data_IF_059136369378
#
_entry.id   IF_059136369378
#
_cell.length_a   1.000
_cell.length_b   1.000
_cell.length_c   1.000
_cell.angle_alpha   90.00
_cell.angle_beta   90.00
_cell.angle_gamma   90.00
#
_symmetry.space_group_name_H-M   'P 1'
#
loop_
_entity.id
_entity.type
_entity.pdbx_description
1 polymer ?
#
# COMPACT_ATOMS: atom_id res chain seq x y z
N UNK A 1 -45.70 1.63 18.58
CA UNK A 1 -44.49 0.68 17.99
C UNK A 1 -43.85 1.92 17.42
N UNK A 2 -42.34 1.83 18.04
CA UNK A 2 -41.36 2.91 18.39
C UNK A 2 -40.78 2.70 17.16
N UNK A 3 -40.31 3.10 15.94
CA UNK A 3 -39.05 3.27 14.93
C UNK A 3 -38.14 3.86 15.39
N UNK A 4 -37.06 2.90 16.07
CA UNK A 4 -36.04 3.90 16.01
C UNK A 4 -35.32 3.63 14.68
N UNK A 5 -35.17 5.55 14.42
CA UNK A 5 -34.24 5.75 13.61
C UNK A 5 -32.62 5.26 13.58
N UNK A 6 -31.86 4.61 13.23
CA UNK A 6 -30.98 4.58 13.39
C UNK A 6 -30.01 5.26 12.37
N UNK A 7 -29.50 6.76 12.92
CA UNK A 7 -28.75 7.65 13.07
C UNK A 7 -27.31 7.77 12.39
N UNK A 8 -27.17 6.10 11.98
CA UNK A 8 -26.13 5.87 11.88
C UNK A 8 -25.28 6.35 10.24
N UNK A 9 -24.52 7.32 10.42
CA UNK A 9 -24.28 7.79 8.74
C UNK A 9 -23.49 6.26 7.98
N UNK A 10 -23.94 6.12 6.78
CA UNK A 10 -23.29 4.91 5.86
C UNK A 10 -21.85 4.65 5.90
N UNK A 11 -21.69 3.33 6.44
CA UNK A 11 -19.92 3.13 6.10
C UNK A 11 -19.48 3.23 4.98
N UNK A 12 -18.31 3.88 4.50
CA UNK A 12 -17.97 4.13 3.44
C UNK A 12 -16.89 2.88 2.85
N UNK A 13 -17.38 2.02 1.99
CA UNK A 13 -16.59 0.41 1.45
C UNK A 13 -15.30 1.49 1.00
N UNK A 14 -13.93 -0.10 1.53
CA UNK A 14 -12.59 0.48 1.38
C UNK A 14 -12.25 1.71 1.82
N UNK A 15 -12.96 2.66 2.93
CA UNK A 15 -12.19 3.48 3.54
C UNK A 15 -11.36 2.65 4.60
N UNK A 16 -9.76 3.30 4.75
CA UNK A 16 -9.27 3.27 5.62
C UNK A 16 -9.11 4.14 7.12
N UNK A 17 -8.40 3.32 7.96
CA UNK A 17 -8.86 4.41 9.32
C UNK A 17 -6.97 4.92 8.95
N UNK A 18 -7.07 6.21 9.38
CA UNK A 18 -6.35 7.46 8.92
C UNK A 18 -5.81 7.22 10.91
N UNK A 19 -4.52 8.41 10.76
CA UNK A 19 -3.95 8.57 12.40
C UNK A 19 -5.16 9.00 12.89
N UNK A 20 -5.50 10.23 12.33
CA UNK A 20 -6.77 10.98 13.34
C UNK A 20 -7.83 9.60 14.30
N UNK A 21 -8.13 8.73 12.99
CA UNK A 21 -9.18 7.80 13.73
C UNK A 21 -8.47 6.96 14.41
N UNK A 22 -7.32 6.52 14.59
CA UNK A 22 -6.64 5.98 15.26
C UNK A 22 -6.52 6.37 16.88
N UNK A 23 -5.83 7.76 16.71
CA UNK A 23 -6.04 8.77 17.69
C UNK A 23 -6.79 8.62 18.39
N UNK A 24 -8.67 9.27 17.62
CA UNK A 24 -9.71 9.08 18.13
C UNK A 24 -10.19 7.27 19.16
N UNK A 25 -9.61 6.10 18.74
CA UNK A 25 -9.35 4.68 18.85
C UNK A 25 -8.60 4.83 20.38
N UNK A 26 -7.16 5.53 20.05
CA UNK A 26 -6.38 5.43 21.50
C UNK A 26 -6.79 6.15 22.89
N UNK A 27 -8.01 7.02 22.44
CA UNK A 27 -8.16 8.19 24.05
C UNK A 27 -9.47 7.74 24.16
N UNK A 28 -10.90 7.31 23.24
CA UNK A 28 -11.52 6.21 23.92
C UNK A 28 -11.54 4.82 24.67
N UNK A 29 -10.51 4.46 24.04
CA UNK A 29 -10.13 3.34 24.57
C UNK A 29 -9.24 3.26 25.94
N UNK A 30 -8.69 4.43 26.20
CA UNK A 30 -8.11 4.64 26.95
C UNK A 30 -8.89 4.97 28.59
N UNK A 31 -10.41 5.68 28.02
CA UNK A 31 -11.30 6.12 28.91
C UNK A 31 -12.19 4.85 28.92
N UNK A 32 -12.22 3.16 28.56
CA UNK A 32 -12.76 2.72 29.29
C UNK A 32 -14.00 1.86 27.95
N UNK A 33 -14.30 2.94 27.38
CA UNK A 33 -15.27 2.58 25.85
C UNK A 33 -15.47 1.30 25.68
N UNK A 34 -16.21 0.55 25.29
CA UNK A 34 -16.34 -0.83 24.59
C UNK A 34 -15.90 -0.17 23.28
N UNK A 35 -15.76 -1.05 22.12
CA UNK A 35 -15.61 -1.33 20.65
C UNK A 35 -16.76 -1.11 19.91
N UNK A 36 -17.70 -1.49 20.43
CA UNK A 36 -18.79 -0.80 19.84
C UNK A 36 -19.14 0.64 20.03
N UNK A 37 -18.96 1.02 20.96
CA UNK A 37 -19.37 2.66 21.19
C UNK A 37 -18.06 3.38 20.30
N UNK A 38 -17.20 2.85 20.44
CA UNK A 38 -15.63 3.78 19.21
C UNK A 38 -16.17 3.57 18.09
N UNK A 39 -16.81 2.02 17.54
CA UNK A 39 -17.26 2.34 16.24
C UNK A 39 -18.16 2.83 15.70
N UNK A 40 -19.26 2.95 16.86
CA UNK A 40 -20.26 4.07 16.38
C UNK A 40 -19.64 5.49 16.46
N UNK A 41 -18.75 6.06 16.78
CA UNK A 41 -18.11 7.13 16.96
C UNK A 41 -17.68 7.30 15.26
N UNK A 42 -16.50 6.25 15.46
CA UNK A 42 -16.11 6.03 13.71
C UNK A 42 -16.34 5.92 12.66
N UNK A 43 -18.11 5.71 12.90
CA UNK A 43 -18.48 5.32 11.33
C UNK A 43 -17.96 3.87 11.13
N UNK A 44 -17.32 2.69 11.62
CA UNK A 44 -16.77 1.57 10.91
C UNK A 44 -17.65 0.53 11.58
N UNK A 45 -17.06 -0.99 11.59
CA UNK A 45 -17.14 -2.09 11.95
C UNK A 45 -16.77 -2.00 13.58
N UNK A 46 -17.56 -2.89 14.60
CA UNK A 46 -16.70 -3.22 15.89
C UNK A 46 -15.60 -4.06 15.83
N UNK A 47 -15.65 -5.13 14.66
CA UNK A 47 -14.55 -5.80 14.59
C UNK A 47 -13.37 -4.82 13.82
N UNK A 48 -13.56 -3.77 13.29
CA UNK A 48 -12.36 -2.88 12.57
C UNK A 48 -11.55 -2.28 13.47
N UNK A 49 -12.59 -1.70 14.99
CA UNK A 49 -11.72 -1.38 16.13
C UNK A 49 -11.02 -2.54 16.70
N UNK A 50 -11.36 -3.86 16.94
CA UNK A 50 -10.91 -5.18 17.55
C UNK A 50 -10.07 -5.39 16.92
N UNK A 51 -9.45 -5.55 15.46
CA UNK A 51 -8.48 -5.37 14.43
C UNK A 51 -7.30 -4.72 14.62
N UNK A 52 -7.89 -3.68 14.72
CA UNK A 52 -6.93 -1.96 14.79
C UNK A 52 -6.21 -2.44 16.24
N UNK A 53 -6.50 -2.64 17.49
CA UNK A 53 -6.35 -2.49 18.85
C UNK A 53 -5.72 -3.71 19.05
N UNK A 54 -5.73 -4.83 18.08
CA UNK A 54 -4.99 -6.05 18.09
C UNK A 54 -3.28 -5.91 17.92
N UNK A 55 -4.08 -5.10 16.12
CA UNK A 55 -2.01 -4.73 15.79
C UNK A 55 -1.58 -3.44 16.82
N UNK A 56 -2.24 -2.73 17.22
CA UNK A 56 -1.53 -1.44 17.70
C UNK A 56 -1.04 -1.37 19.14
N UNK A 57 -1.73 -2.51 19.73
CA UNK A 57 -1.23 -2.92 20.80
C UNK A 57 0.25 -3.40 21.29
N UNK A 58 0.85 -2.41 21.79
CA UNK A 58 2.58 -2.68 22.56
C UNK A 58 2.05 -3.36 23.79
N UNK A 59 3.55 -4.40 24.14
CA UNK A 59 3.53 -4.64 25.32
C UNK A 59 4.25 -3.69 26.20
N UNK A 60 4.86 -3.56 27.54
CA UNK A 60 5.50 -2.59 28.09
C UNK A 60 5.56 -2.65 29.38
N UNK A 61 7.18 -2.43 30.04
CA UNK A 61 7.44 -2.91 31.26
C UNK A 61 7.77 -4.68 30.95
N UNK A 62 8.59 -5.15 30.65
CA UNK A 62 9.04 -6.43 30.51
C UNK A 62 7.57 -7.33 30.00
N UNK A 63 6.53 -6.51 29.41
CA UNK A 63 5.62 -7.44 28.79
C UNK A 63 4.16 -7.12 29.51
N UNK A 64 4.24 -6.98 31.26
CA UNK A 64 3.04 -7.09 32.46
C UNK A 64 2.23 -5.76 31.62
N UNK A 65 2.21 -5.06 30.99
CA UNK A 65 1.40 -3.95 30.84
C UNK A 65 1.47 -3.81 29.50
N UNK A 66 0.15 -4.29 28.50
CA UNK A 66 0.13 -4.13 27.20
C UNK A 66 -0.97 -2.36 27.08
N UNK A 67 -0.66 -1.77 26.08
CA UNK A 67 -1.23 -0.35 25.68
C UNK A 67 -1.46 -0.46 24.44
N UNK A 68 -2.58 0.26 23.90
CA UNK A 68 -2.90 0.48 22.34
C UNK A 68 -2.30 2.10 21.93
N UNK A 69 -1.61 2.24 21.24
CA UNK A 69 -0.49 3.12 20.62
C UNK A 69 -1.01 3.44 19.37
N UNK A 70 -1.41 4.72 19.10
CA UNK A 70 -2.32 4.74 17.66
C UNK A 70 -0.65 4.91 16.65
N UNK A 71 0.30 5.55 17.26
CA UNK A 71 1.30 5.76 15.79
C UNK A 71 1.89 4.41 15.81
N UNK A 72 2.08 3.05 16.63
CA UNK A 72 2.14 2.06 16.29
C UNK A 72 1.82 1.40 15.75
N UNK A 73 0.01 1.11 15.42
CA UNK A 73 -1.07 0.89 14.63
C UNK A 73 -0.56 1.86 13.61
N UNK A 74 -0.38 2.98 13.20
CA UNK A 74 -0.01 3.45 11.93
C UNK A 74 1.16 2.88 11.21
N UNK A 75 1.44 2.73 11.99
CA UNK A 75 3.50 2.18 11.21
C UNK A 75 2.98 0.53 11.04
N UNK A 76 3.02 -0.58 12.02
CA UNK A 76 2.19 -1.52 11.80
C UNK A 76 1.53 -1.99 10.49
N UNK A 77 0.62 -1.05 9.99
CA UNK A 77 -0.40 -0.79 8.68
C UNK A 77 0.63 -0.51 7.53
N UNK A 78 1.52 0.69 7.39
CA UNK A 78 2.19 0.89 6.59
C UNK A 78 3.33 0.13 6.30
N UNK A 79 3.73 -0.76 7.15
CA UNK A 79 4.79 -1.67 6.48
C UNK A 79 4.04 -2.88 6.07
N UNK A 80 2.91 -3.62 6.79
CA UNK A 80 1.94 -3.98 5.89
C UNK A 80 1.65 -4.07 4.57
N UNK A 81 1.11 -2.83 4.35
CA UNK A 81 0.45 -1.79 3.42
C UNK A 81 1.57 -2.06 2.31
N UNK A 82 3.12 -1.77 2.74
CA UNK A 82 4.53 -1.61 1.93
C UNK A 82 4.78 -3.25 1.18
N UNK A 83 4.24 -4.28 2.02
CA UNK A 83 4.45 -5.60 1.66
C UNK A 83 3.48 -6.18 0.76
N UNK A 84 2.26 -5.50 0.88
CA UNK A 84 0.76 -5.84 -0.02
C UNK A 84 1.46 -5.49 -1.82
N UNK A 85 0.86 -6.03 -2.84
CA UNK A 85 1.13 -5.87 -3.88
C UNK A 85 2.23 -6.67 -4.95
N UNK A 86 1.78 -6.46 -5.66
CA UNK A 86 2.64 -7.05 -7.30
C UNK A 86 4.30 -6.47 -6.49
N UNK A 87 5.51 -7.25 -6.28
CA UNK A 87 6.92 -6.72 -6.15
C UNK A 87 7.54 -6.28 -7.77
N UNK A 88 8.05 -4.97 -8.13
CA UNK A 88 8.36 -4.54 -8.86
C UNK A 88 9.70 -5.53 -9.74
N UNK A 89 9.11 -5.92 -11.31
CA UNK A 89 10.16 -6.61 -11.80
C UNK A 89 11.47 -6.11 -12.22
N UNK A 90 11.43 -4.61 -12.04
CA UNK A 90 13.00 -3.94 -12.25
C UNK A 90 14.33 -4.55 -12.12
N UNK A 91 14.26 -4.95 -10.74
CA UNK A 91 15.78 -5.33 -10.18
C UNK A 91 15.82 -6.96 -11.06
N UNK A 92 14.94 -7.91 -10.85
CA UNK A 92 15.13 -8.87 -11.45
C UNK A 92 14.97 -8.61 -12.83
N UNK A 93 14.78 -8.32 -13.92
CA UNK A 93 14.74 -8.26 -15.08
C UNK A 93 15.87 -7.11 -15.30
N UNK A 94 16.79 -6.85 -14.53
CA UNK A 94 18.03 -5.85 -14.96
C UNK A 94 18.31 -6.30 -16.32
N UNK A 95 18.68 -7.25 -16.59
CA UNK A 95 19.46 -7.63 -18.16
C UNK A 95 18.58 -6.74 -19.56
N UNK A 96 17.17 -7.01 -18.93
CA UNK A 96 16.50 -6.49 -20.01
C UNK A 96 16.16 -4.86 -19.91
N UNK A 97 16.51 -4.39 -18.96
CA UNK A 97 15.98 -2.90 -18.44
C UNK A 97 17.59 -1.93 -18.95
N UNK A 98 18.68 -2.45 -18.74
CA UNK A 98 20.43 -2.31 -19.59
C UNK A 98 19.92 -2.16 -21.21
N UNK A 99 19.72 -3.61 -21.45
CA UNK A 99 19.64 -3.25 -22.93
C UNK A 99 18.05 -1.94 -23.25
N UNK A 100 17.60 -1.90 -23.05
CA UNK A 100 16.39 -0.85 -23.27
C UNK A 100 16.96 0.37 -23.12
N UNK A 101 18.01 0.55 -21.96
CA UNK A 101 18.83 1.76 -21.90
C UNK A 101 19.89 2.34 -22.88
N UNK A 102 20.32 0.88 -23.56
CA UNK A 102 21.36 0.89 -24.46
C UNK A 102 20.98 1.42 -26.04
N UNK A 103 19.74 0.94 -25.82
CA UNK A 103 19.08 0.94 -26.97
C UNK A 103 18.20 2.26 -27.09
N UNK A 104 17.76 2.63 -26.26
CA UNK A 104 17.14 4.16 -26.17
C UNK A 104 18.15 5.30 -26.27
N UNK A 105 19.44 5.21 -25.74
CA UNK A 105 20.62 6.01 -25.48
C UNK A 105 21.07 6.36 -26.96
N UNK A 106 21.56 5.17 -27.44
CA UNK A 106 22.58 4.89 -28.65
C UNK A 106 22.45 4.87 -30.01
N UNK A 107 21.03 4.29 -29.95
CA UNK A 107 20.35 4.03 -31.06
C UNK A 107 18.64 5.17 -31.04
N UNK A 108 18.62 5.80 -30.22
CA UNK A 108 17.28 6.62 -30.52
C UNK A 108 16.04 5.83 -30.45
N UNK A 109 16.16 4.95 -29.71
CA UNK A 109 14.63 4.32 -29.86
C UNK A 109 13.58 4.39 -28.77
N UNK A 110 12.49 4.19 -29.65
CA UNK A 110 11.40 4.18 -28.27
C UNK A 110 11.54 2.74 -27.58
N UNK A 111 10.70 3.16 -26.10
CA UNK A 111 10.20 1.85 -25.11
C UNK A 111 9.75 0.79 -25.90
N UNK A 112 8.63 1.07 -26.55
CA UNK A 112 7.83 0.29 -27.48
C UNK A 112 8.55 -0.37 -28.65
N UNK A 113 9.42 0.39 -29.56
CA UNK A 113 10.68 -0.41 -30.21
C UNK A 113 11.39 -0.90 -29.80
N UNK A 114 12.24 -0.79 -28.39
CA UNK A 114 13.09 -1.74 -27.86
C UNK A 114 12.33 -2.82 -27.48
N UNK A 115 11.14 -3.03 -26.87
CA UNK A 115 10.37 -4.37 -25.88
C UNK A 115 10.09 -5.15 -27.79
N UNK A 116 9.58 -4.41 -28.73
CA UNK A 116 9.18 -5.06 -30.05
C UNK A 116 9.91 -5.80 -30.88
N UNK A 117 11.11 -5.22 -30.60
CA UNK A 117 12.55 -5.60 -31.50
C UNK A 117 12.63 -6.95 -30.80
N UNK A 118 13.49 -6.55 -29.27
CA UNK A 118 14.03 -7.85 -28.57
C UNK A 118 13.24 -9.17 -28.07
N UNK A 119 12.04 -8.71 -28.95
CA UNK A 119 10.90 -10.15 -28.70
C UNK A 119 10.83 -10.83 -30.28
N UNK A 120 10.91 -10.14 -31.10
CA UNK A 120 10.77 -10.37 -32.65
C UNK A 120 11.80 -11.00 -32.90
N UNK A 121 13.30 -10.67 -32.53
CA UNK A 121 14.76 -11.30 -32.64
C UNK A 121 14.53 -12.28 -31.69
N UNK A 122 14.09 -12.66 -30.83
CA UNK A 122 14.28 -13.69 -30.09
C UNK A 122 15.47 -13.28 -28.53
N UNK A 123 16.15 -12.23 -28.92
CA UNK A 123 16.91 -11.64 -27.85
C UNK A 123 16.64 -11.89 -26.32
N UNK A 124 15.14 -11.81 -25.98
CA UNK A 124 15.26 -12.04 -24.21
C UNK A 124 13.35 -12.72 -24.89
N UNK A 125 13.07 -13.67 -23.66
CA UNK A 125 11.79 -14.41 -24.11
C UNK A 125 10.71 -13.96 -22.88
N UNK A 126 9.91 -14.25 -23.54
CA UNK A 126 8.40 -13.69 -23.21
C UNK A 126 8.74 -13.11 -21.50
N UNK A 127 8.90 -13.69 -20.93
CA UNK A 127 8.91 -13.81 -18.95
C UNK A 127 10.65 -12.84 -18.65
N UNK A 128 11.15 -13.03 -19.59
CA UNK A 128 12.55 -12.09 -19.33
C UNK A 128 12.10 -10.38 -19.55
N UNK A 129 10.93 -10.38 -20.15
CA UNK A 129 10.67 -8.38 -20.61
C UNK A 129 9.83 -8.29 -19.92
N UNK A 130 9.24 -6.53 -19.56
CA UNK A 130 8.51 -5.82 -18.68
C UNK A 130 8.06 -5.25 -19.74
N UNK A 131 6.05 -5.11 -19.84
CA UNK A 131 5.24 -4.44 -20.52
C UNK A 131 6.05 -3.38 -20.87
N UNK A 132 5.15 -2.41 -22.04
CA UNK A 132 6.04 -0.96 -22.40
C UNK A 132 5.32 -0.31 -21.04
N UNK A 133 3.94 -0.49 -21.01
CA UNK A 133 3.30 0.22 -20.09
C UNK A 133 4.17 0.36 -18.35
N UNK A 134 4.92 -0.97 -18.30
CA UNK A 134 5.61 -0.91 -16.68
C UNK A 134 7.18 -0.03 -17.61
N UNK A 135 7.32 -0.11 -18.36
CA UNK A 135 8.86 0.57 -18.84
C UNK A 135 8.52 2.25 -18.30
N UNK A 136 7.48 2.75 -19.03
CA UNK A 136 6.87 4.36 -18.91
C UNK A 136 6.67 4.37 -17.24
N UNK A 137 5.86 3.44 -16.36
CA UNK A 137 5.88 3.39 -15.25
C UNK A 137 7.39 3.87 -14.52
N UNK A 138 8.18 2.90 -15.33
CA UNK A 138 9.51 2.90 -14.73
C UNK A 138 10.25 4.39 -14.77
N UNK A 139 10.38 5.36 -15.90
CA UNK A 139 10.58 5.97 -16.07
C UNK A 139 10.02 7.26 -15.13
N UNK A 140 8.12 7.25 -15.46
CA UNK A 140 7.23 7.71 -14.51
C UNK A 140 7.77 8.10 -12.74
N UNK A 141 8.42 7.03 -12.09
CA UNK A 141 9.13 6.90 -10.59
C UNK A 141 10.81 7.30 -10.97
N UNK A 142 11.00 7.47 -11.79
CA UNK A 142 12.39 8.15 -11.71
C UNK A 142 13.47 7.00 -11.80
N UNK A 143 13.12 5.44 -11.79
CA UNK A 143 13.63 4.28 -12.14
C UNK A 143 14.61 4.36 -13.04
N UNK A 144 13.97 4.67 -14.12
CA UNK A 144 14.58 4.96 -15.32
C UNK A 144 15.39 6.34 -15.31
N UNK A 145 16.89 6.74 -15.53
CA UNK A 145 17.65 7.69 -16.18
C UNK A 145 17.05 8.13 -17.58
N UNK A 146 16.04 7.97 -17.97
CA UNK A 146 15.42 8.60 -19.26
C UNK A 146 14.61 9.73 -18.94
N UNK A 147 14.94 10.69 -19.02
CA UNK A 147 14.52 11.93 -19.36
C UNK A 147 13.31 12.05 -20.65
N UNK A 148 12.01 12.24 -20.11
CA UNK A 148 11.43 13.00 -21.53
C UNK A 148 11.58 14.36 -21.84
N UNK A 149 11.85 14.30 -22.58
CA UNK A 149 12.64 15.70 -23.35
C UNK A 149 10.87 16.29 -23.72
#
# INVERSE_FOLDING_TARGET
MDHSYSNTKPHQKGKHLTLNDRTTIQELHSKGYSNRAIARELNCSPSTVGYELKRGTVSLYTGNVKRYKAVEGQSTYELHRSECGRKSLFLRRHKFIDYVFHCFHNQGWSLDACVGYALAKGIFQKDQVVSTKTLYNYVDLGLMDIKNG
#
